data_IF_002370713195
#
_entry.id   IF_002370713195
#
_cell.length_a   1.000
_cell.length_b   1.000
_cell.length_c   1.000
_cell.angle_alpha   90.00
_cell.angle_beta   90.00
_cell.angle_gamma   90.00
#
_symmetry.space_group_name_H-M   'P 1'
#
loop_
_entity.id
_entity.type
_entity.pdbx_description
1 polymer ?
#
# COMPACT_ATOMS: atom_id res chain seq x y z
N UNK A 1 -1.66 -0.33 -37.01
CA UNK A 1 -3.05 -1.11 -37.95
C UNK A 1 -3.90 -1.81 -37.10
N UNK A 2 -5.08 -1.80 -37.32
CA UNK A 2 -6.37 -2.12 -36.73
C UNK A 2 -6.68 -1.59 -35.72
N UNK A 3 -7.25 -0.40 -35.76
CA UNK A 3 -7.74 0.92 -34.77
C UNK A 3 -9.02 1.35 -35.00
N UNK A 4 -9.93 0.21 -34.96
CA UNK A 4 -11.52 0.51 -35.18
C UNK A 4 -11.91 0.44 -34.22
N UNK A 5 -12.95 1.90 -33.69
CA UNK A 5 -13.75 1.85 -32.60
C UNK A 5 -13.86 0.96 -31.67
N UNK A 6 -13.84 -0.55 -32.33
CA UNK A 6 -14.71 -1.65 -31.32
C UNK A 6 -13.65 -2.42 -30.58
N UNK A 7 -12.25 -2.08 -30.88
CA UNK A 7 -11.09 -2.94 -30.35
C UNK A 7 -10.90 -1.75 -29.31
N UNK A 8 -10.72 -0.56 -29.22
CA UNK A 8 -10.79 0.44 -28.23
C UNK A 8 -12.33 0.06 -27.33
N UNK A 9 -13.02 0.20 -27.44
CA UNK A 9 -14.12 -0.10 -27.23
C UNK A 9 -14.31 -1.61 -25.80
N UNK A 10 -13.67 -2.83 -26.75
CA UNK A 10 -13.72 -3.88 -26.15
C UNK A 10 -12.27 -4.05 -24.90
N UNK A 11 -11.29 -3.59 -25.04
CA UNK A 11 -10.33 -3.24 -24.09
C UNK A 11 -11.15 -2.11 -23.37
N UNK A 12 -11.37 -0.94 -23.46
CA UNK A 12 -11.88 -0.19 -22.02
C UNK A 12 -12.90 -1.12 -21.67
N UNK A 13 -13.58 -1.64 -21.99
CA UNK A 13 -14.80 -3.19 -21.19
C UNK A 13 -13.75 -3.70 -20.13
N UNK A 14 -12.78 -4.49 -21.17
CA UNK A 14 -12.02 -5.34 -20.21
C UNK A 14 -11.33 -4.78 -19.19
N UNK A 15 -10.89 -3.43 -19.55
CA UNK A 15 -10.01 -2.85 -18.17
C UNK A 15 -10.81 -2.35 -17.15
N UNK A 16 -12.07 -1.96 -17.73
CA UNK A 16 -13.22 -1.71 -16.45
C UNK A 16 -13.66 -3.23 -15.78
N UNK A 17 -13.45 -4.46 -16.46
CA UNK A 17 -14.09 -5.51 -15.71
C UNK A 17 -13.05 -5.85 -14.63
N UNK A 18 -11.98 -6.08 -15.25
CA UNK A 18 -10.36 -5.75 -14.49
C UNK A 18 -10.53 -5.19 -13.30
N UNK A 19 -10.77 -3.82 -13.38
CA UNK A 19 -10.94 -2.81 -12.06
C UNK A 19 -11.92 -3.28 -10.96
N UNK A 20 -13.30 -3.64 -11.54
CA UNK A 20 -14.00 -4.16 -10.58
C UNK A 20 -13.69 -5.25 -10.24
N UNK A 21 -12.70 -6.81 -10.51
CA UNK A 21 -12.24 -7.86 -9.68
C UNK A 21 -11.40 -6.97 -8.76
N UNK A 22 -10.49 -6.18 -9.43
CA UNK A 22 -9.08 -5.73 -8.49
C UNK A 22 -9.67 -5.03 -7.47
N UNK A 23 -10.88 -4.25 -7.74
CA UNK A 23 -11.55 -3.42 -6.72
C UNK A 23 -12.20 -4.26 -5.29
N UNK A 24 -12.72 -5.72 -5.63
CA UNK A 24 -12.82 -6.84 -4.99
C UNK A 24 -11.93 -7.44 -4.08
N UNK A 25 -11.37 -7.83 -4.58
CA UNK A 25 -9.41 -8.40 -4.48
C UNK A 25 -9.22 -6.96 -2.93
N UNK A 26 -8.82 -5.84 -3.33
CA UNK A 26 -8.39 -5.17 -2.18
C UNK A 26 -9.35 -5.06 -1.08
N UNK A 27 -11.01 -4.94 -1.86
CA UNK A 27 -11.68 -4.72 -0.18
C UNK A 27 -11.75 -5.99 0.76
N UNK A 28 -12.09 -6.94 -0.13
CA UNK A 28 -11.53 -8.51 0.58
C UNK A 28 -10.91 -8.73 1.37
N UNK A 29 -9.34 -8.38 0.78
CA UNK A 29 -7.87 -8.40 2.06
C UNK A 29 -7.85 -6.71 2.95
N UNK A 30 -8.47 -5.75 2.77
CA UNK A 30 -9.13 -5.19 3.32
C UNK A 30 -9.82 -5.57 4.81
N UNK A 31 -11.00 -6.30 4.21
CA UNK A 31 -11.80 -6.91 5.06
C UNK A 31 -11.79 -7.99 5.98
N UNK A 32 -11.04 -8.96 5.39
CA UNK A 32 -10.16 -9.83 5.77
C UNK A 32 -9.08 -9.51 6.85
N UNK A 33 -8.06 -8.37 6.70
CA UNK A 33 -7.16 -8.00 7.64
C UNK A 33 -7.58 -7.02 8.58
N UNK A 34 -9.24 -6.54 8.52
CA UNK A 34 -9.63 -6.03 10.26
C UNK A 34 -9.94 -7.40 10.45
N UNK A 35 -10.73 -8.49 9.77
CA UNK A 35 -11.49 -9.65 10.86
C UNK A 35 -10.23 -10.64 11.54
N UNK A 36 -8.93 -10.46 10.72
CA UNK A 36 -7.88 -11.06 11.70
C UNK A 36 -6.93 -9.59 12.43
N UNK A 37 -7.93 -8.81 13.15
CA UNK A 37 -6.78 -7.55 13.63
C UNK A 37 -7.49 -7.74 15.38
N UNK A 38 -5.99 -8.47 15.88
CA UNK A 38 -5.43 -8.18 16.74
C UNK A 38 -4.45 -7.15 17.05
N UNK A 39 -3.85 -6.84 15.77
CA UNK A 39 -3.24 -5.73 15.87
C UNK A 39 -2.58 -4.76 14.17
N UNK A 40 -3.75 -4.78 13.57
CA UNK A 40 -3.61 -4.26 12.24
C UNK A 40 -3.85 -2.67 12.24
N UNK A 41 -2.76 -2.25 11.37
CA UNK A 41 -2.95 0.00 11.75
C UNK A 41 -4.35 0.30 10.94
N UNK A 42 -5.11 1.03 11.72
CA UNK A 42 -6.21 1.33 10.98
C UNK A 42 -5.82 2.59 9.61
N UNK A 43 -5.12 3.16 9.72
CA UNK A 43 -4.77 3.90 8.63
C UNK A 43 -4.10 3.22 7.38
N UNK A 44 -3.44 1.97 7.28
CA UNK A 44 -3.16 1.50 6.33
C UNK A 44 -4.05 0.37 5.51
N UNK A 45 -4.95 -0.52 6.05
CA UNK A 45 -6.34 -0.75 6.19
C UNK A 45 -7.81 0.47 5.08
N UNK A 46 -7.46 1.34 5.79
CA UNK A 46 -8.44 2.40 5.68
C UNK A 46 -8.27 2.84 4.15
N UNK A 47 -6.92 2.80 3.66
CA UNK A 47 -6.10 3.56 2.29
C UNK A 47 -6.68 2.62 1.40
N UNK A 48 -6.32 1.56 1.89
CA UNK A 48 -6.50 0.20 0.87
C UNK A 48 -8.26 -0.39 0.66
N UNK A 49 -9.08 0.34 1.48
CA UNK A 49 -10.46 0.44 1.63
C UNK A 49 -10.66 1.38 0.41
N UNK A 50 -10.14 2.43 1.00
CA UNK A 50 -10.79 3.98 0.58
C UNK A 50 -9.95 3.94 -1.41
N UNK A 51 -9.14 3.24 -1.86
CA UNK A 51 -8.64 2.64 -2.93
C UNK A 51 -9.98 1.67 -3.80
N UNK A 52 -9.94 0.93 -3.26
CA UNK A 52 -10.98 -0.32 -3.76
C UNK A 52 -12.70 0.40 -4.22
N UNK A 53 -12.89 0.95 -2.60
CA UNK A 53 -14.19 2.23 -3.40
C UNK A 53 -14.25 3.20 -4.48
N UNK A 54 -13.02 4.01 -4.40
CA UNK A 54 -12.64 4.67 -5.53
C UNK A 54 -12.85 3.91 -7.03
N UNK A 55 -12.04 2.89 -6.80
CA UNK A 55 -12.12 1.73 -8.13
C UNK A 55 -13.01 1.53 -8.80
N UNK A 56 -13.90 1.32 -8.38
CA UNK A 56 -15.40 0.74 -8.05
C UNK A 56 -16.08 1.99 -8.74
N UNK A 57 -16.21 2.98 -8.48
CA UNK A 57 -16.67 4.60 -8.71
C UNK A 57 -15.83 4.83 -9.76
N UNK A 58 -14.76 4.53 -10.72
CA UNK A 58 -13.95 4.78 -11.57
C UNK A 58 -14.76 3.50 -12.67
N UNK A 59 -15.00 2.51 -12.20
CA UNK A 59 -15.45 1.45 -12.96
C UNK A 59 -17.05 1.66 -13.44
N UNK A 60 -17.92 2.22 -13.00
CA UNK A 60 -19.11 2.30 -13.20
C UNK A 60 -19.01 3.32 -13.82
N UNK A 61 -18.20 4.64 -14.01
CA UNK A 61 -17.93 5.57 -14.65
C UNK A 61 -17.54 5.41 -16.43
N UNK A 62 -16.41 4.26 -15.97
CA UNK A 62 -15.88 3.72 -17.50
C UNK A 62 -16.77 2.99 -18.79
N UNK A 63 -17.96 2.38 -17.56
CA UNK A 63 -18.58 1.30 -17.97
C UNK A 63 -19.96 2.08 -18.44
N UNK A 64 -20.27 3.27 -17.96
CA UNK A 64 -21.72 4.04 -18.26
C UNK A 64 -21.01 4.64 -19.33
N UNK A 65 -20.06 5.11 -19.96
CA UNK A 65 -19.22 5.82 -20.97
C UNK A 65 -19.06 4.66 -22.06
N UNK A 66 -18.92 3.66 -21.94
CA UNK A 66 -18.94 2.44 -22.93
C UNK A 66 -20.21 2.35 -23.41
N UNK A 67 -21.45 2.01 -23.10
CA UNK A 67 -22.55 1.43 -23.33
C UNK A 67 -23.27 3.14 -23.66
N UNK A 68 -23.61 4.44 -22.56
CA UNK A 68 -24.13 5.37 -23.17
C UNK A 68 -23.85 6.44 -24.31
N UNK A 69 -22.71 5.68 -25.19
CA UNK A 69 -22.32 6.40 -26.33
C UNK A 69 -21.73 7.95 -25.98
N UNK A 70 -21.83 8.54 -24.84
CA UNK A 70 -21.95 10.23 -25.13
C UNK A 70 -20.47 10.59 -24.44
N UNK A 71 -20.02 11.05 -25.58
CA UNK A 71 -18.73 11.70 -25.87
C UNK A 71 -18.43 12.15 -24.45
N UNK A 72 -19.27 13.34 -23.93
CA UNK A 72 -18.49 14.30 -22.72
C UNK A 72 -18.08 13.22 -21.81
N UNK A 73 -18.74 11.99 -21.28
CA UNK A 73 -18.20 11.16 -19.90
C UNK A 73 -17.04 10.73 -20.60
N UNK A 74 -17.02 9.83 -21.87
CA UNK A 74 -15.37 9.17 -21.94
C UNK A 74 -14.48 10.31 -21.80
N UNK A 75 -14.61 11.84 -22.09
CA UNK A 75 -14.10 12.91 -22.06
C UNK A 75 -13.40 12.98 -20.63
N UNK A 76 -14.67 13.24 -19.55
CA UNK A 76 -13.75 12.71 -17.90
C UNK A 76 -13.42 11.23 -17.87
N UNK A 77 -13.32 10.34 -18.61
CA UNK A 77 -12.79 8.93 -17.79
C UNK A 77 -11.15 9.04 -18.56
N UNK A 78 -11.00 9.70 -19.84
CA UNK A 78 -9.48 9.99 -19.94
C UNK A 78 -8.89 10.54 -19.06
N UNK A 79 -9.72 11.51 -18.82
CA UNK A 79 -8.97 12.53 -17.74
C UNK A 79 -8.75 12.12 -16.37
N UNK A 80 -9.65 11.13 -15.73
CA UNK A 80 -9.26 10.57 -14.62
C UNK A 80 -8.42 9.41 -15.46
N UNK A 81 -8.37 8.61 -16.21
CA UNK A 81 -7.47 7.87 -16.40
C UNK A 81 -5.73 9.07 -16.49
N UNK A 82 -5.71 9.85 -17.37
CA UNK A 82 -4.87 10.69 -17.13
C UNK A 82 -3.92 11.13 -15.83
N UNK A 83 -4.78 11.55 -14.95
CA UNK A 83 -4.55 11.97 -13.50
C UNK A 83 -4.02 10.71 -13.05
N UNK A 84 -4.90 9.42 -12.92
CA UNK A 84 -4.18 8.34 -12.01
C UNK A 84 -2.59 7.82 -12.88
N UNK A 85 -2.32 7.97 -14.45
CA UNK A 85 -0.81 7.66 -15.06
C UNK A 85 -0.29 8.74 -14.13
N UNK A 86 -0.32 9.94 -14.28
CA UNK A 86 0.62 10.97 -13.25
C UNK A 86 0.87 10.62 -12.30
N UNK A 87 0.20 10.29 -11.52
CA UNK A 87 0.05 9.86 -10.01
C UNK A 87 0.91 9.01 -9.61
N UNK A 88 0.23 7.63 -11.11
CA UNK A 88 1.64 6.77 -10.24
C UNK A 88 2.87 7.14 -11.31
N UNK A 89 2.83 7.37 -12.37
CA UNK A 89 4.39 7.96 -12.89
C UNK A 89 4.73 8.70 -11.74
N UNK A 90 4.29 9.57 -11.29
CA UNK A 90 4.89 10.36 -10.17
C UNK A 90 5.61 9.63 -8.90
N UNK A 91 4.94 8.66 -8.56
CA UNK A 91 5.02 7.50 -7.37
C UNK A 91 5.73 6.84 -7.80
N UNK A 92 6.29 5.93 -9.19
CA UNK A 92 7.38 5.61 -9.66
C UNK A 92 8.99 6.29 -9.65
N UNK A 93 9.04 7.72 -10.15
CA UNK A 93 9.69 8.52 -10.10
C UNK A 93 10.05 8.56 -9.16
N UNK A 94 8.76 9.03 -7.52
CA UNK A 94 9.49 9.04 -6.22
C UNK A 94 10.50 7.99 -5.61
N UNK A 95 9.83 6.96 -5.96
CA UNK A 95 10.32 5.23 -5.69
C UNK A 95 11.83 5.41 -6.32
N UNK A 96 12.18 5.70 -7.63
CA UNK A 96 13.30 5.84 -8.64
C UNK A 96 14.42 6.73 -7.81
N UNK A 97 13.58 8.01 -7.36
CA UNK A 97 14.67 8.95 -6.76
C UNK A 97 14.90 8.98 -5.39
N UNK A 98 14.46 7.84 -4.68
CA UNK A 98 15.10 7.61 -3.25
C UNK A 98 15.97 7.27 -3.35
N UNK A 99 17.71 8.02 -2.25
CA UNK A 99 18.34 7.04 -1.95
C UNK A 99 18.37 6.28 -0.49
N UNK A 100 19.22 5.74 -0.08
CA UNK A 100 19.16 4.68 0.94
C UNK A 100 19.28 5.48 2.23
N UNK A 101 20.11 6.67 2.25
CA UNK A 101 20.02 7.60 3.39
C UNK A 101 18.45 8.52 3.56
N UNK A 102 17.61 8.75 2.53
CA UNK A 102 16.06 9.21 2.51
C UNK A 102 15.22 7.72 2.99
N UNK A 103 15.56 6.96 2.17
CA UNK A 103 14.86 5.41 2.94
C UNK A 103 14.96 4.77 4.53
N UNK A 104 16.00 5.59 4.78
CA UNK A 104 16.20 5.55 6.32
C UNK A 104 15.76 6.45 7.32
N UNK A 105 15.95 7.93 6.91
CA UNK A 105 14.90 8.94 7.10
C UNK A 105 13.20 8.49 7.71
N UNK A 106 13.07 8.43 6.03
CA UNK A 106 11.82 8.09 6.24
C UNK A 106 11.10 6.94 6.57
N UNK A 107 11.97 5.77 7.00
CA UNK A 107 11.35 4.84 7.80
C UNK A 107 11.76 4.85 9.46
N UNK A 108 12.79 5.80 9.84
CA UNK A 108 13.05 6.28 11.15
C UNK A 108 11.79 7.12 11.23
N UNK A 109 11.34 8.32 10.42
CA UNK A 109 10.35 9.08 10.91
C UNK A 109 9.03 7.78 11.47
N UNK A 110 8.68 7.41 10.69
CA UNK A 110 7.68 6.35 10.54
C UNK A 110 7.67 5.50 11.47
N UNK A 111 8.87 5.08 11.80
CA UNK A 111 9.00 4.32 12.92
C UNK A 111 8.09 4.84 14.32
N UNK A 112 9.03 6.18 14.53
CA UNK A 112 8.78 7.57 15.38
C UNK A 112 6.80 7.59 15.65
N UNK A 113 6.36 7.41 14.64
CA UNK A 113 5.11 8.09 14.24
C UNK A 113 4.12 7.14 14.56
N UNK A 114 4.44 4.98 14.26
CA UNK A 114 3.81 4.49 14.24
C UNK A 114 3.38 3.97 16.15
N UNK A 115 2.01 3.42 15.93
CA UNK A 115 1.73 3.32 17.72
C UNK A 115 2.51 1.84 17.73
N UNK A 116 2.48 1.36 19.24
CA UNK A 116 3.39 0.32 19.92
C UNK A 116 2.60 -1.11 19.62
N UNK A 117 1.64 -1.03 19.15
CA UNK A 117 0.86 -2.28 18.54
C UNK A 117 1.67 -2.76 17.19
N UNK A 118 2.01 -1.62 16.83
CA UNK A 118 2.16 -1.79 15.53
C UNK A 118 3.68 -2.66 15.13
N UNK A 119 4.56 -1.31 16.08
CA UNK A 119 5.87 -1.71 16.54
C UNK A 119 6.07 -2.96 16.71
N UNK A 120 5.25 -3.81 18.18
CA UNK A 120 5.29 -5.03 18.70
C UNK A 120 4.85 -6.33 17.38
N UNK A 121 4.03 -5.56 16.31
CA UNK A 121 3.83 -6.26 15.14
C UNK A 121 4.95 -6.40 14.62
N UNK A 122 5.58 -6.03 14.05
CA UNK A 122 6.98 -5.60 13.22
C UNK A 122 8.08 -6.33 14.01
N UNK A 123 8.31 -6.41 15.09
CA UNK A 123 8.95 -6.88 16.20
C UNK A 123 9.08 -8.37 15.93
N UNK A 124 7.83 -8.77 16.14
CA UNK A 124 7.16 -10.19 16.52
C UNK A 124 6.97 -10.78 14.95
N UNK A 125 7.38 -10.67 13.71
CA UNK A 125 6.84 -10.54 12.25
C UNK A 125 8.16 -11.09 11.70
N UNK A 126 9.20 -9.79 12.14
CA UNK A 126 10.58 -9.74 11.44
C UNK A 126 11.89 -10.02 12.20
N UNK A 127 11.17 -10.77 13.97
CA UNK A 127 11.82 -11.04 14.66
C UNK A 127 13.13 -10.11 15.20
N UNK A 128 12.67 -8.81 15.32
CA UNK A 128 13.91 -8.17 15.38
C UNK A 128 13.40 -6.82 16.62
N UNK A 129 14.33 -6.18 17.11
CA UNK A 129 13.82 -5.27 18.35
C UNK A 129 14.16 -3.92 17.93
N UNK A 130 13.70 -2.76 18.33
CA UNK A 130 13.66 -1.60 17.69
C UNK A 130 13.64 -1.19 16.54
N UNK A 131 14.47 0.38 15.92
CA UNK A 131 14.62 0.61 14.37
C UNK A 131 16.23 0.18 14.60
N UNK A 132 16.83 0.86 15.38
CA UNK A 132 18.97 0.51 15.26
C UNK A 132 19.06 -0.68 15.93
N UNK A 133 18.38 -1.20 16.76
CA UNK A 133 18.88 -2.48 17.55
C UNK A 133 19.14 -2.16 19.24
N UNK A 134 18.96 -0.83 19.01
CA UNK A 134 19.32 -0.46 20.68
C UNK A 134 18.70 0.87 21.17
N UNK A 135 17.55 0.46 20.86
CA UNK A 135 15.97 0.90 21.61
C UNK A 135 16.16 -0.25 23.15
N UNK A 136 17.03 0.52 23.98
CA UNK A 136 16.66 0.47 25.38
C UNK A 136 15.23 0.63 26.03
N UNK A 137 14.61 0.15 25.71
CA UNK A 137 13.06 0.44 26.37
C UNK A 137 13.50 0.79 27.77
N UNK A 138 13.08 2.14 28.05
CA UNK A 138 12.87 2.60 28.89
C UNK A 138 11.74 1.78 29.47
N UNK A 139 12.40 1.48 30.83
CA UNK A 139 11.44 0.48 31.22
C UNK A 139 10.07 0.76 31.98
N UNK A 140 9.02 0.83 30.71
CA UNK A 140 7.42 1.30 30.68
C UNK A 140 7.40 0.14 31.83
N UNK A 141 6.79 0.24 33.32
CA UNK A 141 6.32 -1.15 34.06
C UNK A 141 5.78 -2.44 33.26
N UNK A 142 4.93 -2.08 32.50
CA UNK A 142 4.27 -3.39 31.55
C UNK A 142 4.18 -3.65 30.59
N UNK A 143 5.49 -3.80 30.52
CA UNK A 143 5.78 -4.69 28.94
C UNK A 143 6.05 -6.09 29.37
N UNK A 144 5.77 -7.11 28.89
CA UNK A 144 5.24 -8.70 28.40
C UNK A 144 6.76 -9.44 28.90
N UNK A 145 6.67 -10.33 29.39
CA UNK A 145 8.03 -11.07 29.87
C UNK A 145 8.70 -11.55 28.30
N UNK A 146 7.67 -11.35 27.18
CA UNK A 146 8.13 -12.40 26.11
C UNK A 146 9.06 -11.35 25.09
N UNK A 147 9.79 -10.43 25.54
CA UNK A 147 10.44 -9.22 24.76
C UNK A 147 11.95 -9.31 25.49
N UNK A 148 12.51 -9.93 26.23
CA UNK A 148 13.81 -10.40 26.68
C UNK A 148 14.33 -11.63 25.83
N UNK A 149 13.26 -12.39 25.57
CA UNK A 149 14.18 -13.68 25.00
C UNK A 149 14.62 -13.24 23.79
N UNK A 150 13.96 -12.31 22.76
CA UNK A 150 14.46 -12.09 21.65
C UNK A 150 15.78 -10.80 21.55
N UNK A 151 15.83 -10.60 22.56
CA UNK A 151 16.77 -9.30 22.91
C UNK A 151 18.81 -10.41 22.49
N UNK A 152 18.47 -12.13 22.32
CA UNK A 152 20.18 -12.64 22.27
C UNK A 152 19.67 -12.84 20.88
N UNK A 153 19.38 -12.77 19.99
CA UNK A 153 19.33 -13.58 18.48
C UNK A 153 18.10 -12.27 17.47
N UNK A 154 18.03 -11.36 17.87
CA UNK A 154 17.02 -10.20 17.10
C UNK A 154 18.01 -9.12 16.70
N UNK A 155 17.69 -8.96 15.15
CA UNK A 155 18.56 -7.85 14.64
C UNK A 155 17.95 -6.37 14.54
N UNK A 156 17.81 -5.85 13.92
CA UNK A 156 16.64 -4.26 14.11
C UNK A 156 16.14 -4.01 12.84
N UNK A 157 14.97 -3.77 13.21
CA UNK A 157 14.14 -3.24 12.36
C UNK A 157 14.09 -2.80 11.21
N UNK A 158 15.54 -1.44 11.24
CA UNK A 158 16.18 -1.22 9.84
C UNK A 158 16.89 -2.00 9.19
N UNK A 159 17.30 -3.33 9.31
CA UNK A 159 17.96 -4.05 8.52
C UNK A 159 16.37 -4.62 7.84
N UNK A 160 15.69 -5.04 7.87
CA UNK A 160 14.87 -5.91 7.89
C UNK A 160 14.14 -4.85 6.85
N UNK A 161 13.96 -3.63 7.13
CA UNK A 161 13.39 -2.37 5.74
C UNK A 161 14.21 -2.87 4.66
N UNK A 162 15.69 -2.90 4.64
CA UNK A 162 16.89 -2.54 3.59
C UNK A 162 16.74 -4.10 2.75
N UNK A 163 16.68 -5.54 3.69
CA UNK A 163 16.50 -5.91 2.91
C UNK A 163 15.14 -6.32 2.29
N UNK A 164 14.40 -6.35 2.57
CA UNK A 164 12.77 -6.43 1.88
C UNK A 164 12.74 -5.37 0.71
N UNK A 165 13.19 -4.48 0.21
CA UNK A 165 13.63 -3.84 -0.69
C UNK A 165 14.27 -4.11 -1.72
N UNK A 166 15.12 -5.31 -1.52
CA UNK A 166 16.11 -5.66 -2.42
C UNK A 166 17.35 -4.82 -3.06
N UNK A 167 17.56 -4.17 -1.91
CA UNK A 167 18.66 -2.55 -2.00
C UNK A 167 19.70 -3.08 -1.19
N UNK A 168 20.35 -4.61 -1.56
CA UNK A 168 21.74 -5.10 -1.24
C UNK A 168 22.87 -4.45 -1.76
N UNK A 169 23.45 -2.87 -1.23
CA UNK A 169 24.91 -2.96 -1.27
C UNK A 169 25.38 -2.39 -0.12
#
# INVERSE_FOLDING_TARGET
MCGGFTCSKNALTALNILYIVVAFILIGVAVYGRASALVTNLPIIGGILACGVILILISILGLIGAVKHHQVLLFFYMLILFLLFLVQFSIACACLAVNAKQQEQLAEQGWKRVGMELKSKVQTNFNCCGFNGTDIIDIDPKMHPSLLLMKNTAGSAKVVTFSHTGLEI
#
